data_IF_641620197016
#
_entry.id   IF_641620197016
#
_cell.length_a   1.000
_cell.length_b   1.000
_cell.length_c   1.000
_cell.angle_alpha   90.00
_cell.angle_beta   90.00
_cell.angle_gamma   90.00
#
_symmetry.space_group_name_H-M   'P 1'
#
loop_
_entity.id
_entity.type
_entity.pdbx_description
1 polymer ?
#
# COMPACT_ATOMS: atom_id res chain seq x y z
N UNK A 1 30.11 -22.70 -22.33
CA UNK A 1 30.58 -21.14 -21.93
C UNK A 1 29.49 -20.42 -21.55
N UNK A 2 29.98 -20.10 -19.72
CA UNK A 2 28.74 -19.92 -19.20
C UNK A 2 29.36 -17.81 -19.52
N UNK A 3 28.32 -17.13 -20.38
CA UNK A 3 28.42 -15.73 -20.63
C UNK A 3 27.92 -15.14 -18.61
N UNK A 4 28.63 -15.20 -18.43
CA UNK A 4 28.57 -14.28 -17.02
C UNK A 4 28.05 -12.44 -17.11
N UNK A 5 26.71 -12.76 -17.40
CA UNK A 5 26.38 -10.90 -17.76
C UNK A 5 26.30 -10.57 -16.51
N UNK A 6 26.97 -9.20 -15.95
CA UNK A 6 26.73 -8.44 -14.90
C UNK A 6 25.45 -7.89 -14.73
N UNK A 7 25.32 -8.30 -13.28
CA UNK A 7 23.36 -8.09 -12.67
C UNK A 7 23.12 -6.52 -12.75
N UNK A 8 24.33 -5.63 -12.98
CA UNK A 8 24.27 -4.16 -12.84
C UNK A 8 23.48 -3.58 -14.74
N UNK A 9 23.48 -4.59 -15.71
CA UNK A 9 23.51 -4.33 -16.91
C UNK A 9 22.16 -5.27 -17.21
N UNK A 10 21.29 -5.36 -16.48
CA UNK A 10 19.97 -6.68 -16.50
C UNK A 10 18.79 -5.29 -16.12
N UNK A 11 18.11 -5.41 -16.84
CA UNK A 11 16.82 -4.64 -16.57
C UNK A 11 16.29 -5.25 -15.37
N UNK A 12 15.19 -4.28 -14.54
CA UNK A 12 14.42 -5.15 -13.50
C UNK A 12 13.79 -6.37 -13.74
N UNK A 13 13.34 -5.95 -15.18
CA UNK A 13 12.66 -7.35 -15.21
C UNK A 13 13.09 -8.44 -15.90
N UNK A 14 14.68 -8.25 -16.01
CA UNK A 14 15.52 -9.39 -16.56
C UNK A 14 16.14 -9.84 -14.93
N UNK A 15 16.71 -8.99 -14.20
CA UNK A 15 16.70 -9.25 -12.86
C UNK A 15 16.05 -9.73 -11.91
N UNK A 16 14.50 -9.78 -11.81
CA UNK A 16 13.82 -10.74 -11.32
C UNK A 16 13.25 -11.98 -11.84
N UNK A 17 13.17 -12.12 -13.12
CA UNK A 17 13.19 -13.17 -13.81
C UNK A 17 14.57 -14.23 -13.88
N UNK A 18 15.64 -14.02 -13.68
CA UNK A 18 16.84 -14.67 -13.23
C UNK A 18 17.14 -14.61 -11.67
N UNK A 19 16.27 -13.76 -10.98
CA UNK A 19 16.24 -14.31 -9.34
C UNK A 19 15.05 -15.65 -8.91
N UNK A 20 14.23 -15.73 -10.14
CA UNK A 20 13.16 -16.51 -10.31
C UNK A 20 13.96 -18.43 -10.76
N UNK A 21 15.08 -17.59 -11.62
CA UNK A 21 15.69 -19.08 -11.91
C UNK A 21 16.45 -19.92 -10.84
N UNK A 22 16.96 -18.71 -9.75
CA UNK A 22 18.00 -19.38 -9.41
C UNK A 22 17.24 -19.64 -7.98
N UNK A 23 15.97 -19.08 -7.74
CA UNK A 23 15.18 -19.73 -6.05
C UNK A 23 14.94 -21.14 -6.41
N UNK A 24 15.48 -22.03 -5.42
CA UNK A 24 15.67 -23.43 -5.09
C UNK A 24 14.92 -23.47 -4.41
N UNK A 25 13.62 -24.69 -4.18
CA UNK A 25 12.78 -25.09 -3.40
C UNK A 25 13.48 -25.44 -1.91
N UNK A 26 14.67 -26.21 -2.12
CA UNK A 26 15.52 -26.81 -0.86
C UNK A 26 16.17 -26.03 -0.60
N UNK A 27 16.97 -24.79 -0.83
CA UNK A 27 18.85 -23.76 -0.02
C UNK A 27 17.78 -22.51 -0.10
N UNK A 28 16.78 -22.00 -0.78
CA UNK A 28 16.11 -20.41 -0.62
C UNK A 28 15.13 -20.66 0.33
N UNK A 29 15.60 -19.25 1.19
CA UNK A 29 15.49 -19.18 1.92
C UNK A 29 14.08 -18.64 1.96
N UNK A 30 12.46 -18.69 2.79
CA UNK A 30 11.75 -17.92 3.09
C UNK A 30 11.43 -16.25 2.69
N UNK A 31 12.60 -16.22 3.66
CA UNK A 31 12.79 -13.88 3.10
C UNK A 31 13.41 -14.58 1.85
N UNK A 32 13.99 -15.04 0.74
CA UNK A 32 14.61 -15.08 -0.26
C UNK A 32 13.29 -15.12 -1.75
N UNK A 33 12.40 -15.37 -1.62
CA UNK A 33 10.75 -15.65 -1.65
C UNK A 33 10.34 -14.75 -1.68
N UNK A 34 9.92 -14.32 -0.25
CA UNK A 34 8.94 -12.98 -0.07
C UNK A 34 9.57 -11.77 -0.80
N UNK A 35 11.39 -11.46 -1.19
CA UNK A 35 11.74 -10.48 -1.96
C UNK A 35 11.50 -10.55 -3.05
N UNK A 36 11.88 -11.65 -3.40
CA UNK A 36 11.64 -11.63 -4.93
C UNK A 36 10.32 -11.44 -5.34
N UNK A 37 9.11 -12.40 -4.60
CA UNK A 37 7.49 -11.99 -4.64
C UNK A 37 7.21 -10.06 -4.71
N UNK A 38 7.56 -9.60 -3.48
CA UNK A 38 7.52 -8.47 -3.77
C UNK A 38 7.83 -7.13 -4.70
N UNK A 39 9.27 -8.02 -4.95
CA UNK A 39 10.05 -7.45 -6.28
C UNK A 39 9.09 -7.25 -7.40
N UNK A 40 8.64 -8.20 -7.58
CA UNK A 40 7.73 -8.99 -9.06
C UNK A 40 6.36 -7.71 -8.81
N UNK A 41 5.84 -7.95 -7.57
CA UNK A 41 4.71 -7.11 -7.34
C UNK A 41 4.58 -5.52 -7.63
N UNK A 42 5.91 -5.18 -7.06
CA UNK A 42 6.31 -3.62 -7.50
C UNK A 42 6.23 -3.63 -9.23
N UNK A 43 7.43 -4.44 -9.59
CA UNK A 43 7.46 -4.09 -11.19
C UNK A 43 6.25 -3.94 -12.02
N UNK A 44 5.13 -5.25 -11.42
CA UNK A 44 3.92 -5.06 -11.88
C UNK A 44 3.34 -3.89 -12.04
N UNK A 45 3.36 -3.09 -11.13
CA UNK A 45 2.91 -1.21 -10.60
C UNK A 45 3.97 -0.19 -11.49
N UNK A 46 5.15 -0.96 -11.98
CA UNK A 46 5.84 -0.04 -12.19
C UNK A 46 5.48 0.63 -13.73
N UNK A 47 4.54 0.12 -14.45
CA UNK A 47 4.08 0.59 -15.75
C UNK A 47 2.65 2.18 -15.29
N UNK A 48 1.79 1.58 -14.11
CA UNK A 48 1.48 2.46 -13.74
C UNK A 48 2.07 3.76 -12.95
N UNK A 49 3.18 3.52 -12.11
CA UNK A 49 3.48 4.69 -11.80
C UNK A 49 4.07 5.54 -12.92
N UNK A 50 4.86 4.85 -14.00
CA UNK A 50 5.73 5.57 -15.33
C UNK A 50 4.27 6.65 -15.42
N UNK A 51 2.89 5.78 -15.86
CA UNK A 51 2.11 6.34 -16.53
C UNK A 51 1.23 7.52 -15.64
N UNK A 52 1.11 7.73 -14.51
CA UNK A 52 0.86 8.70 -13.48
C UNK A 52 1.70 9.80 -13.84
N UNK A 53 3.11 9.30 -13.09
CA UNK A 53 4.49 10.63 -13.37
C UNK A 53 4.42 11.25 -14.67
N UNK A 54 4.04 10.59 -15.85
CA UNK A 54 3.88 11.29 -17.63
C UNK A 54 2.70 11.55 -17.16
N UNK A 55 1.56 11.75 -17.07
CA UNK A 55 0.08 12.39 -16.95
C UNK A 55 -0.21 13.49 -15.97
N UNK A 56 1.08 13.50 -14.79
CA UNK A 56 0.89 14.52 -14.00
C UNK A 56 2.12 15.68 -14.18
N UNK A 57 3.34 14.81 -14.73
CA UNK A 57 4.19 15.59 -15.72
C UNK A 57 3.63 16.26 -16.99
N UNK A 58 3.44 15.92 -17.80
CA UNK A 58 2.82 16.86 -18.36
C UNK A 58 1.50 17.15 -18.15
N UNK A 59 1.52 18.31 -17.50
CA UNK A 59 0.27 19.18 -16.98
C UNK A 59 -0.55 19.95 -18.03
N UNK A 60 -0.60 19.60 -19.02
CA UNK A 60 -1.25 20.25 -20.04
C UNK A 60 -1.72 19.34 -21.29
N UNK A 61 -3.06 19.50 -21.60
CA UNK A 61 -4.03 18.97 -22.70
C UNK A 61 -4.18 18.07 -23.38
N UNK A 62 -3.40 17.12 -22.94
CA UNK A 62 -3.77 15.45 -23.38
C UNK A 62 -4.16 14.33 -22.52
N UNK A 63 -4.06 14.68 -21.21
CA UNK A 63 -4.54 13.78 -19.56
C UNK A 63 -5.95 13.07 -20.22
N UNK A 64 -6.99 13.55 -21.19
CA UNK A 64 -8.56 13.09 -20.79
C UNK A 64 -8.14 11.94 -21.93
N UNK A 65 -7.30 11.68 -22.97
CA UNK A 65 -7.56 10.91 -23.79
C UNK A 65 -6.56 9.02 -23.66
N UNK A 66 -5.90 9.25 -22.41
CA UNK A 66 -5.16 8.09 -21.97
C UNK A 66 -5.93 7.99 -20.25
N UNK A 67 -7.20 7.97 -20.20
CA UNK A 67 -7.35 8.05 -18.68
C UNK A 67 -8.14 6.60 -18.58
N UNK A 68 -8.96 6.07 -19.87
CA UNK A 68 -9.54 5.13 -20.38
C UNK A 68 -8.37 3.67 -19.96
N UNK A 69 -7.68 3.58 -20.67
CA UNK A 69 -6.62 2.73 -20.42
C UNK A 69 -6.13 2.35 -18.86
N UNK A 70 -6.06 4.08 -18.40
CA UNK A 70 -4.99 3.74 -16.98
C UNK A 70 -6.50 3.15 -16.00
N UNK A 71 -8.07 3.43 -16.50
CA UNK A 71 -8.86 3.11 -15.82
C UNK A 71 -9.16 1.39 -16.03
N UNK A 72 -9.11 0.90 -17.26
CA UNK A 72 -8.93 -0.41 -17.59
C UNK A 72 -7.95 -1.20 -16.77
N UNK A 73 -6.48 -1.04 -17.03
CA UNK A 73 -5.41 -1.60 -15.98
C UNK A 73 -5.37 -1.08 -14.55
N UNK A 74 -6.12 -0.86 -14.17
CA UNK A 74 -6.83 -0.26 -12.31
C UNK A 74 -7.48 -1.22 -12.05
N UNK A 75 -8.55 -1.00 -13.41
CA UNK A 75 -9.30 -2.20 -12.89
C UNK A 75 -9.57 -3.62 -12.96
N UNK A 76 -8.45 -3.84 -13.55
CA UNK A 76 -8.28 -5.39 -13.81
C UNK A 76 -7.23 -5.90 -12.33
N UNK A 77 -7.17 -4.81 -11.85
CA UNK A 77 -6.37 -5.14 -10.43
C UNK A 77 -7.37 -5.37 -9.52
N UNK A 78 -7.39 -6.70 -8.36
CA UNK A 78 -8.45 -7.15 -7.95
C UNK A 78 -8.86 -6.11 -6.60
N UNK A 79 -7.74 -5.70 -6.36
CA UNK A 79 -7.43 -4.21 -5.25
C UNK A 79 -8.71 -2.98 -5.31
N UNK A 80 -9.20 -2.69 -6.39
CA UNK A 80 -10.16 -1.24 -7.32
C UNK A 80 -10.63 -1.15 -6.10
N UNK A 81 -11.57 -2.29 -5.85
CA UNK A 81 -12.72 -2.42 -5.14
C UNK A 81 -12.58 -1.47 -3.85
N UNK A 82 -11.63 -2.16 -3.34
CA UNK A 82 -10.80 -1.63 -1.92
C UNK A 82 -10.33 -0.26 -2.14
N UNK A 83 -9.67 -0.01 -2.77
CA UNK A 83 -9.12 1.24 -3.27
C UNK A 83 -10.11 2.51 -3.46
N UNK A 84 -10.96 2.07 -3.97
CA UNK A 84 -12.57 3.01 -4.43
C UNK A 84 -13.42 3.08 -3.48
N UNK A 85 -13.91 2.25 -2.51
CA UNK A 85 -14.30 2.13 -1.10
C UNK A 85 -13.26 3.29 -0.14
N UNK A 86 -12.24 3.44 -0.07
CA UNK A 86 -10.84 3.70 0.61
C UNK A 86 -10.83 5.36 0.00
N UNK A 87 -10.86 5.52 -1.20
CA UNK A 87 -10.94 7.21 -2.20
C UNK A 87 -12.34 7.78 -1.82
N UNK A 88 -13.44 6.59 -1.81
CA UNK A 88 -14.95 7.10 -1.67
C UNK A 88 -14.95 7.54 0.02
N UNK A 89 -14.05 7.11 1.37
CA UNK A 89 -14.19 7.73 2.60
C UNK A 89 -13.37 8.79 2.89
N UNK A 90 -12.08 8.90 2.02
CA UNK A 90 -11.30 9.84 2.08
C UNK A 90 -11.69 11.43 1.25
N UNK A 91 -12.62 11.11 0.32
CA UNK A 91 -13.71 11.86 0.00
C UNK A 91 -14.71 12.60 0.87
N UNK A 92 -15.32 11.76 1.18
CA UNK A 92 -16.56 11.89 2.62
C UNK A 92 -16.15 12.82 3.51
N UNK A 93 -14.55 12.52 3.63
CA UNK A 93 -14.24 13.22 4.99
C UNK A 93 -13.23 14.17 4.60
N UNK A 94 -13.68 14.66 3.42
CA UNK A 94 -12.28 15.90 2.58
C UNK A 94 -10.93 16.27 2.98
N UNK A 95 -10.76 14.77 2.58
CA UNK A 95 -9.18 14.43 2.57
C UNK A 95 -8.17 14.49 1.71
N UNK A 96 -7.88 15.85 1.12
CA UNK A 96 -7.39 15.51 -0.45
C UNK A 96 -5.57 15.87 -0.39
N UNK A 97 -4.82 15.52 1.28
CA UNK A 97 -3.73 15.49 1.57
C UNK A 97 -3.02 14.27 2.45
N UNK A 98 -2.11 13.40 2.00
CA UNK A 98 -1.68 12.60 2.89
C UNK A 98 -1.33 12.92 4.33
N UNK A 99 -0.94 14.08 4.69
CA UNK A 99 -0.42 14.74 5.54
C UNK A 99 -1.85 14.82 6.52
N UNK A 100 -3.39 15.26 6.06
CA UNK A 100 -4.43 15.39 6.83
C UNK A 100 -5.02 14.38 6.99
N UNK A 101 -4.70 13.27 6.59
CA UNK A 101 -5.18 11.67 6.93
C UNK A 101 -4.51 11.30 7.54
N UNK A 102 -2.87 11.22 8.01
CA UNK A 102 -1.97 10.93 9.48
C UNK A 102 -2.87 11.61 10.71
N UNK A 103 -2.64 13.04 10.40
CA UNK A 103 -2.95 14.08 11.78
C UNK A 103 -4.32 13.55 12.25
N UNK A 104 -5.36 12.82 11.08
CA UNK A 104 -6.95 12.43 11.99
C UNK A 104 -6.31 11.16 12.45
N UNK A 105 -5.78 10.17 11.88
CA UNK A 105 -5.60 8.67 12.32
C UNK A 105 -4.95 8.95 13.58
N UNK A 106 -3.70 9.74 13.57
CA UNK A 106 -3.15 9.96 15.07
C UNK A 106 -3.94 10.51 16.22
N UNK A 107 -5.12 11.10 15.64
CA UNK A 107 -6.35 12.16 16.47
C UNK A 107 -6.83 10.68 16.81
N UNK A 108 -7.54 9.55 16.26
CA UNK A 108 -8.43 9.15 16.33
C UNK A 108 -7.79 7.94 17.45
N UNK A 109 -6.60 7.73 16.68
CA UNK A 109 -5.87 6.58 18.48
C UNK A 109 -5.85 7.48 19.65
N UNK A 110 -5.96 8.66 19.78
CA UNK A 110 -5.52 9.54 21.26
C UNK A 110 -7.25 9.45 21.57
N UNK A 111 -8.07 9.73 20.84
CA UNK A 111 -9.48 9.10 21.44
C UNK A 111 -9.55 7.68 22.06
N UNK A 112 -9.43 7.02 21.34
CA UNK A 112 -9.61 5.35 21.49
C UNK A 112 -9.05 5.20 22.90
N UNK A 113 -7.92 5.62 23.51
CA UNK A 113 -6.53 5.86 24.66
C UNK A 113 -7.44 6.39 25.75
N UNK A 114 -7.95 7.81 25.25
CA UNK A 114 -8.96 8.65 26.16
C UNK A 114 -10.49 7.45 26.68
N UNK A 115 -11.10 6.96 25.57
CA UNK A 115 -12.17 6.09 25.76
C UNK A 115 -12.02 5.03 26.54
N UNK A 116 -10.55 4.41 26.51
CA UNK A 116 -10.49 3.23 27.21
C UNK A 116 -10.07 3.86 28.45
N UNK A 117 -9.50 4.48 28.92
CA UNK A 117 -8.96 5.24 30.43
C UNK A 117 -10.47 5.51 31.08
N UNK A 118 -11.27 6.47 30.16
CA UNK A 118 -12.43 6.52 30.63
C UNK A 118 -13.29 5.36 30.80
N UNK A 119 -13.51 4.50 29.91
CA UNK A 119 -14.20 3.05 30.38
C UNK A 119 -13.64 2.15 31.66
N UNK A 120 -12.36 1.92 32.04
CA UNK A 120 -11.87 1.79 33.06
C UNK A 120 -11.96 2.72 34.32
N UNK A 121 -12.15 3.56 34.18
CA UNK A 121 -12.19 4.68 35.42
C UNK A 121 -13.52 4.79 35.66
N UNK A 122 -14.89 4.13 34.71
CA UNK A 122 -16.32 3.98 35.31
C UNK A 122 -16.01 2.64 35.92
N UNK A 123 -15.55 1.38 35.06
CA UNK A 123 -15.64 0.32 35.72
C UNK A 123 -15.10 0.13 36.68
N UNK A 124 -13.98 1.06 37.56
CA UNK A 124 -14.02 0.58 38.88
C UNK A 124 -14.58 1.48 39.84
N UNK A 125 -15.23 2.57 39.28
CA UNK A 125 -16.22 3.38 39.94
C UNK A 125 -17.47 2.14 40.41
N UNK A 126 -17.80 1.51 39.21
CA UNK A 126 -18.79 0.72 39.66
C UNK A 126 -18.71 -0.34 40.38
N UNK A 127 -17.06 -0.98 40.48
CA UNK A 127 -16.50 -2.07 41.23
C UNK A 127 -16.74 -1.55 42.77
N UNK A 128 -16.39 0.00 42.82
CA UNK A 128 -16.11 0.16 44.65
C UNK A 128 -17.41 0.31 45.01
N UNK A 129 -18.66 0.94 43.79
CA UNK A 129 -19.70 0.96 44.53
C UNK A 129 -20.22 -0.30 44.69
N UNK A 130 -20.24 -1.37 44.28
CA UNK A 130 -20.52 -2.61 44.81
C UNK A 130 -20.02 -3.00 45.54
N UNK A 131 -18.68 -2.39 46.66
CA UNK A 131 -18.16 -3.17 47.38
C UNK A 131 -18.59 -2.30 48.98
N UNK A 132 -19.11 -0.88 48.25
CA UNK A 132 -19.74 -0.26 49.90
C UNK A 132 -21.11 -0.54 49.86
N UNK A 133 -21.65 -1.91 49.69
CA UNK A 133 -22.78 -2.19 49.89
C UNK A 133 -23.03 -3.43 50.83
#
# INVERSE_FOLDING_TARGET
MNTWTPLRTLSDSELAAKANTELDTLTSTDLERELLQRFEEQLAWQPIFDLIKNTYANKAESAFEELPQVLEQVAALECVGELKEIVGALQDHNIDEVKALREKLERADKFYDVAQEAGEAFSMLAKLAETSQ
#
